data_IF_182328955586
#
_entry.id   IF_182328955586
#
_cell.length_a   1.000
_cell.length_b   1.000
_cell.length_c   1.000
_cell.angle_alpha   90.00
_cell.angle_beta   90.00
_cell.angle_gamma   90.00
#
_symmetry.space_group_name_H-M   'P 1'
#
loop_
_entity.id
_entity.type
_entity.pdbx_description
1 polymer ?
#
# COMPACT_ATOMS: atom_id res chain seq x y z
N UNK A 1 19.80 11.94 13.55
CA UNK A 1 18.92 12.33 12.21
C UNK A 1 18.39 11.17 12.45
N UNK A 2 16.52 11.10 12.25
CA UNK A 2 15.64 10.70 12.35
C UNK A 2 16.27 9.42 11.43
N UNK A 3 16.38 8.04 11.69
CA UNK A 3 16.34 6.85 10.71
C UNK A 3 15.41 5.95 9.96
N UNK A 4 14.10 7.51 9.86
CA UNK A 4 12.66 7.14 9.41
C UNK A 4 12.70 7.59 7.68
N UNK A 5 12.42 6.17 7.12
CA UNK A 5 12.58 5.87 5.53
C UNK A 5 11.59 4.70 5.18
N UNK A 6 11.00 5.33 4.24
CA UNK A 6 10.09 4.15 3.37
C UNK A 6 11.12 3.43 2.39
N UNK A 7 11.38 2.12 1.77
CA UNK A 7 11.77 1.32 1.28
C UNK A 7 11.17 0.10 0.66
N UNK A 8 10.60 0.22 -0.69
CA UNK A 8 10.30 -0.78 -1.76
C UNK A 8 10.90 -1.86 -1.88
N UNK A 9 10.67 -2.74 -0.99
CA UNK A 9 11.04 -4.07 -1.02
C UNK A 9 11.20 -5.40 -2.21
N UNK A 10 9.77 -4.93 -2.85
CA UNK A 10 9.24 -6.01 -4.04
C UNK A 10 8.06 -4.82 -4.60
N UNK A 11 8.42 -4.61 -6.20
CA UNK A 11 7.61 -3.96 -6.56
C UNK A 11 6.46 -4.56 -7.60
N UNK A 12 4.85 -3.95 -7.47
CA UNK A 12 4.10 -4.74 -7.84
C UNK A 12 3.74 -4.66 -8.93
N UNK A 13 2.65 -5.64 -9.37
CA UNK A 13 2.09 -5.45 -11.00
C UNK A 13 0.87 -5.53 -11.15
N UNK A 14 0.21 -5.07 -12.01
CA UNK A 14 -1.03 -5.12 -12.35
C UNK A 14 -1.46 -6.58 -13.52
N UNK A 15 -2.42 -7.44 -13.29
CA UNK A 15 -2.40 -8.59 -13.77
C UNK A 15 -2.67 -7.88 -15.38
N UNK A 16 -3.18 -6.88 -15.87
CA UNK A 16 -3.28 -6.60 -17.09
C UNK A 16 -2.61 -4.88 -16.91
N UNK A 17 -2.04 -4.61 -17.94
CA UNK A 17 -2.00 -2.80 -17.83
C UNK A 17 -2.55 -2.21 -19.12
N UNK A 18 -3.60 -1.59 -19.37
CA UNK A 18 -3.99 -1.15 -20.29
C UNK A 18 -3.46 0.01 -21.09
N UNK A 19 -2.42 0.55 -20.58
CA UNK A 19 -1.30 1.71 -21.29
C UNK A 19 -0.13 0.96 -21.96
N UNK A 20 -0.18 -1.04 -21.96
CA UNK A 20 0.96 -1.64 -22.71
C UNK A 20 0.32 -2.45 -23.66
N UNK A 21 -1.00 -2.07 -24.28
CA UNK A 21 -1.91 -3.17 -24.82
C UNK A 21 -2.34 -4.33 -24.70
N UNK A 22 -2.54 -4.70 -23.75
CA UNK A 22 -2.75 -5.64 -22.73
C UNK A 22 -4.12 -5.53 -22.49
N UNK A 23 -5.47 -7.05 -22.97
CA UNK A 23 -6.79 -6.89 -22.89
C UNK A 23 -6.96 -7.97 -22.64
N UNK A 24 -5.99 -8.97 -21.85
CA UNK A 24 -6.53 -10.23 -20.64
C UNK A 24 -5.47 -10.26 -19.98
N UNK A 25 -5.69 -10.82 -18.74
CA UNK A 25 -4.65 -11.30 -17.42
C UNK A 25 -3.53 -11.74 -18.15
N UNK A 26 -2.48 -11.48 -17.87
CA UNK A 26 -0.72 -11.98 -19.02
C UNK A 26 0.07 -12.11 -17.79
N UNK A 27 -0.28 -11.55 -16.11
CA UNK A 27 0.52 -12.20 -15.47
C UNK A 27 0.02 -12.48 -14.02
N UNK A 28 0.47 -12.43 -12.72
CA UNK A 28 -0.45 -12.27 -11.67
C UNK A 28 -0.24 -10.82 -11.50
N UNK A 29 -1.50 -10.13 -10.46
CA UNK A 29 -1.41 -9.30 -9.81
C UNK A 29 -0.50 -9.05 -8.37
N UNK A 30 0.08 -8.20 -8.02
CA UNK A 30 0.68 -8.41 -7.11
C UNK A 30 0.39 -6.79 -6.41
N UNK A 31 0.57 -6.62 -4.98
CA UNK A 31 0.58 -4.96 -4.76
C UNK A 31 1.96 -4.92 -4.59
N UNK A 32 2.57 -3.56 -4.49
CA UNK A 32 4.26 -2.98 -3.92
C UNK A 32 4.24 -3.07 -2.71
N UNK A 33 5.65 -4.03 -2.21
CA UNK A 33 5.27 -4.51 -1.01
C UNK A 33 6.59 -3.41 -0.16
N UNK A 34 6.15 -2.22 0.61
CA UNK A 34 7.15 -1.45 1.11
C UNK A 34 7.51 -1.52 2.67
N UNK A 35 8.59 -1.25 2.93
CA UNK A 35 8.99 -1.24 4.49
C UNK A 35 9.31 -0.08 4.88
N UNK A 36 8.51 0.19 5.89
CA UNK A 36 8.67 1.77 6.33
C UNK A 36 9.39 1.62 7.68
N UNK A 37 10.99 1.87 8.09
CA UNK A 37 11.86 1.70 9.43
C UNK A 37 11.67 3.18 9.91
N UNK A 38 11.69 3.10 11.25
CA UNK A 38 11.70 4.45 12.08
C UNK A 38 12.41 4.01 14.03
N UNK A 39 12.09 4.64 14.45
CA UNK A 39 12.89 4.26 15.98
C UNK A 39 12.74 3.10 16.53
N UNK A 40 11.64 2.98 16.76
CA UNK A 40 10.66 2.12 17.32
C UNK A 40 9.81 1.14 16.34
N UNK A 41 9.71 1.12 14.91
CA UNK A 41 8.68 0.53 14.05
C UNK A 41 9.58 -0.04 12.64
N UNK A 42 9.10 -1.15 12.16
CA UNK A 42 9.76 -1.64 11.48
C UNK A 42 8.45 -2.36 11.06
N UNK A 43 7.79 -1.33 9.71
CA UNK A 43 6.55 -1.99 9.37
C UNK A 43 6.20 -1.98 8.12
N UNK A 44 5.22 -3.17 7.17
CA UNK A 44 5.17 -3.63 5.79
C UNK A 44 4.04 -3.33 5.71
N UNK A 45 4.16 -2.10 4.37
CA UNK A 45 2.68 -2.28 3.98
C UNK A 45 2.69 -3.47 2.93
N UNK A 46 1.67 -3.78 2.73
CA UNK A 46 0.55 -4.82 1.36
C UNK A 46 1.58 -5.57 1.20
N UNK A 47 1.92 -7.10 1.73
CA UNK A 47 3.14 -7.99 1.79
C UNK A 47 2.40 -8.94 0.42
N UNK A 48 2.17 -8.05 -0.25
CA UNK A 48 1.30 -8.86 -1.88
C UNK A 48 1.70 -10.36 -2.30
N UNK A 49 3.43 -10.34 -1.88
CA UNK A 49 4.06 -11.40 -2.21
C UNK A 49 4.10 -12.59 -1.79
N UNK A 50 4.20 -13.83 -2.76
CA UNK A 50 4.77 -15.25 -1.70
C UNK A 50 5.46 -15.03 -0.32
N UNK A 51 5.26 -15.96 0.28
CA UNK A 51 6.31 -15.84 1.53
C UNK A 51 7.94 -15.99 1.29
N UNK A 52 7.91 -16.74 0.55
CA UNK A 52 9.46 -16.81 -0.04
C UNK A 52 10.07 -15.58 -0.77
N UNK A 53 9.47 -14.75 -1.73
CA UNK A 53 9.91 -13.50 -1.88
C UNK A 53 10.43 -13.18 -0.98
N UNK A 54 9.01 -12.64 0.06
CA UNK A 54 8.97 -11.66 1.23
C UNK A 54 10.26 -12.01 1.89
N UNK A 55 10.30 -13.38 2.84
CA UNK A 55 11.57 -13.53 3.21
C UNK A 55 13.10 -13.02 2.81
N UNK A 56 12.76 -13.00 1.42
CA UNK A 56 14.36 -13.15 0.14
C UNK A 56 14.38 -11.30 0.06
N UNK A 57 13.48 -10.36 -0.01
CA UNK A 57 13.51 -9.21 0.10
C UNK A 57 14.06 -8.61 1.02
N UNK A 58 13.19 -9.07 2.01
CA UNK A 58 13.24 -9.15 3.98
C UNK A 58 14.92 -8.64 4.08
N UNK A 59 15.59 -10.30 3.75
CA UNK A 59 16.41 -10.63 4.45
C UNK A 59 17.52 -9.79 3.09
N UNK A 60 17.56 -9.57 1.89
CA UNK A 60 18.67 -9.86 0.71
C UNK A 60 18.36 -7.91 0.78
N UNK A 61 17.86 -7.07 1.36
CA UNK A 61 17.21 -5.65 0.80
C UNK A 61 17.34 -5.07 2.16
N UNK A 62 16.80 -5.55 3.25
CA UNK A 62 16.88 -4.61 4.09
C UNK A 62 17.53 -5.19 5.19
N UNK A 63 17.95 -6.31 5.51
CA UNK A 63 18.93 -7.41 6.45
C UNK A 63 18.22 -7.56 7.37
N UNK A 64 16.61 -7.88 7.23
CA UNK A 64 15.89 -8.31 8.21
C UNK A 64 15.46 -10.07 8.49
N UNK A 65 15.21 -10.40 9.49
CA UNK A 65 14.86 -11.56 9.63
C UNK A 65 13.13 -11.35 9.40
N UNK A 66 11.81 -11.97 9.39
CA UNK A 66 10.76 -11.36 9.37
C UNK A 66 10.20 -11.32 10.72
N UNK A 67 10.68 -12.13 11.85
CA UNK A 67 10.20 -11.46 12.88
C UNK A 67 11.08 -10.37 13.53
N UNK A 68 11.63 -9.75 12.95
CA UNK A 68 12.06 -8.21 13.45
C UNK A 68 10.92 -7.15 12.46
N UNK A 69 10.01 -7.87 12.14
CA UNK A 69 8.61 -6.92 11.53
C UNK A 69 7.87 -6.76 12.88
N UNK A 70 7.67 -5.52 13.20
CA UNK A 70 6.70 -5.35 14.28
C UNK A 70 5.78 -4.75 14.02
N UNK A 71 5.17 -4.33 12.65
CA UNK A 71 3.60 -3.71 12.53
C UNK A 71 3.68 -4.85 10.91
N UNK A 72 2.25 -5.10 10.42
CA UNK A 72 1.90 -5.08 9.00
C UNK A 72 0.98 -3.97 8.95
N UNK A 73 0.62 -3.16 7.82
CA UNK A 73 -0.02 -2.53 7.47
C UNK A 73 -1.30 -2.24 6.39
N UNK A 74 -2.06 -3.02 5.84
CA UNK A 74 -3.01 -3.44 4.88
C UNK A 74 -3.50 -1.27 4.26
N UNK A 75 -3.08 -1.27 3.15
CA UNK A 75 -4.00 0.20 2.43
C UNK A 75 -5.35 0.08 2.00
N UNK A 76 -5.84 -1.67 1.69
CA UNK A 76 -7.15 -2.52 1.67
C UNK A 76 -7.18 -3.72 1.62
N UNK A 77 -8.25 -4.10 1.59
CA UNK A 77 -8.15 -5.62 1.48
C UNK A 77 -8.57 -6.53 0.40
N UNK A 78 -7.52 -6.51 -0.46
CA UNK A 78 -7.44 -7.24 -1.31
C UNK A 78 -6.32 -8.86 -1.60
N UNK A 79 -6.99 -9.72 -2.08
CA UNK A 79 -6.38 -10.34 -2.99
C UNK A 79 -4.65 -10.24 -2.99
N UNK A 80 -4.47 -9.20 -3.83
CA UNK A 80 -3.28 -9.06 -4.62
C UNK A 80 -2.09 -8.42 -3.28
N UNK A 81 -2.77 -8.12 -2.27
CA UNK A 81 -2.05 -7.00 -0.94
C UNK A 81 -1.62 -8.27 0.05
N UNK A 82 -2.03 -9.60 -0.25
CA UNK A 82 -1.90 -10.35 1.48
C UNK A 82 -1.34 -11.90 1.14
N UNK A 83 -0.84 -12.05 -0.17
CA UNK A 83 -0.06 -13.12 -0.55
C UNK A 83 1.26 -13.70 0.28
N UNK A 84 1.99 -12.75 1.31
CA UNK A 84 2.60 -13.42 1.98
C UNK A 84 2.15 -13.23 3.58
N UNK A 85 1.01 -13.23 4.01
CA UNK A 85 0.78 -13.20 5.55
C UNK A 85 1.24 -14.01 6.15
N UNK A 86 1.38 -15.36 6.23
CA UNK A 86 1.86 -16.43 7.19
C UNK A 86 3.25 -16.19 7.72
N UNK A 87 4.03 -15.53 6.72
CA UNK A 87 5.19 -14.69 7.23
C UNK A 87 5.46 -13.63 8.32
N UNK A 88 4.64 -13.23 8.23
CA UNK A 88 4.32 -12.28 9.66
C UNK A 88 3.62 -12.31 10.33
N UNK A 89 3.63 -13.57 10.70
CA UNK A 89 2.65 -13.80 11.58
C UNK A 89 2.56 -13.09 13.40
N UNK A 90 3.71 -12.84 13.49
CA UNK A 90 4.42 -12.50 14.89
C UNK A 90 3.80 -10.87 14.90
N UNK A 91 3.92 -10.06 13.73
CA UNK A 91 3.50 -8.83 13.80
C UNK A 91 2.51 -8.16 14.11
N UNK A 92 1.73 -6.82 14.70
CA UNK A 92 0.15 -6.53 14.86
C UNK A 92 -0.09 -6.12 13.38
N UNK A 93 -0.93 -6.75 12.62
CA UNK A 93 -1.46 -6.88 11.80
C UNK A 93 -3.10 -5.33 11.76
N UNK A 94 -2.60 -4.05 10.87
CA UNK A 94 -3.70 -2.84 11.12
C UNK A 94 -4.08 -2.63 9.95
N UNK A 95 -4.83 -2.01 9.79
CA UNK A 95 -5.83 -1.71 8.60
C UNK A 95 -6.94 -0.51 8.88
N UNK A 96 -7.18 0.50 8.46
CA UNK A 96 -8.17 1.25 8.79
C UNK A 96 -9.70 1.19 9.28
N UNK A 97 -10.24 1.32 10.05
CA UNK A 97 -11.34 0.84 10.92
C UNK A 97 -12.37 0.56 10.27
N UNK A 98 -12.63 1.55 8.95
CA UNK A 98 -13.61 1.17 7.72
C UNK A 98 -13.41 0.44 7.22
N UNK A 99 -11.91 0.08 6.35
CA UNK A 99 -11.72 -1.12 5.62
C UNK A 99 -12.28 -2.85 6.77
N UNK A 100 -11.79 -2.52 7.92
CA UNK A 100 -12.37 -3.44 8.63
C UNK A 100 -14.04 -3.93 8.89
N UNK A 101 -14.12 -2.37 8.73
CA UNK A 101 -16.20 -2.70 8.78
C UNK A 101 -16.45 -2.85 7.41
N UNK A 102 -16.20 -2.58 6.10
CA UNK A 102 -16.01 -3.28 4.92
C UNK A 102 -16.16 -4.36 4.76
N UNK A 103 -14.80 -5.22 4.80
CA UNK A 103 -14.61 -6.45 5.02
C UNK A 103 -15.88 -6.90 5.90
N UNK A 104 -16.08 -6.85 7.01
CA UNK A 104 -17.22 -7.73 7.36
C UNK A 104 -18.53 -7.55 6.66
N UNK A 105 -18.94 -6.63 6.56
CA UNK A 105 -20.15 -6.12 5.41
C UNK A 105 -19.98 -7.02 4.05
N UNK A 106 -18.79 -7.29 3.28
CA UNK A 106 -18.94 -8.13 2.06
C UNK A 106 -18.46 -9.38 2.22
N UNK A 107 -17.45 -9.65 3.34
CA UNK A 107 -16.75 -10.73 2.85
C UNK A 107 -17.77 -12.55 3.69
N UNK A 108 -17.95 -13.04 2.93
CA UNK A 108 -18.78 -14.56 3.30
C UNK A 108 -17.48 -14.84 4.24
N UNK A 109 -18.23 -15.88 5.43
CA UNK A 109 -17.44 -16.85 6.24
C UNK A 109 -16.11 -17.65 5.52
N UNK A 110 -16.72 -18.38 4.24
CA UNK A 110 -16.08 -19.13 3.34
C UNK A 110 -14.85 -18.48 2.73
N UNK A 111 -15.12 -16.96 2.75
CA UNK A 111 -13.91 -16.39 1.93
C UNK A 111 -12.47 -16.13 2.88
N UNK A 112 -11.45 -17.32 1.59
CA UNK A 112 -9.82 -16.69 2.06
C UNK A 112 -9.92 -15.69 2.61
N UNK A 113 -10.15 -14.61 2.23
CA UNK A 113 -9.75 -13.01 2.93
C UNK A 113 -10.38 -12.69 4.71
N UNK A 114 -11.39 -13.38 4.81
CA UNK A 114 -12.02 -13.23 6.04
C UNK A 114 -11.27 -13.94 7.62
N UNK A 115 -10.17 -14.71 6.84
CA UNK A 115 -8.96 -15.45 7.88
C UNK A 115 -8.04 -13.81 8.20
N UNK A 116 -7.56 -13.58 7.54
CA UNK A 116 -6.70 -11.98 7.14
C UNK A 116 -7.26 -10.98 8.24
N UNK A 117 -8.92 -10.93 7.51
CA UNK A 117 -9.47 -9.63 8.12
C UNK A 117 -9.68 -10.15 9.88
N UNK A 118 -9.59 -11.29 10.45
CA UNK A 118 -9.73 -11.80 11.63
C UNK A 118 -8.48 -10.90 12.48
N UNK A 119 -7.13 -11.20 11.91
CA UNK A 119 -6.14 -10.48 12.28
C UNK A 119 -6.21 -9.50 12.69
N UNK A 120 -6.46 -8.79 11.51
CA UNK A 120 -6.64 -7.22 11.66
C UNK A 120 -7.12 -6.51 12.85
N UNK A 121 -6.75 -5.23 13.11
CA UNK A 121 -6.49 -4.41 14.21
C UNK A 121 -6.61 -2.97 13.90
N UNK A 122 -7.83 -2.12 14.38
CA UNK A 122 -7.85 -0.26 13.91
C UNK A 122 -6.25 -0.10 14.37
N UNK A 123 -6.00 0.65 13.36
CA UNK A 123 -4.57 1.23 13.17
C UNK A 123 -5.46 2.88 13.68
N UNK A 124 -4.31 3.36 14.94
CA UNK A 124 -4.26 4.69 15.10
C UNK A 124 -3.98 5.23 13.77
N UNK A 125 -4.67 6.83 14.55
CA UNK A 125 -4.23 8.09 13.57
C UNK A 125 -2.88 8.54 13.15
N UNK A 126 -1.88 8.13 14.20
CA UNK A 126 -0.56 8.14 14.54
C UNK A 126 0.24 6.55 14.90
N UNK A 127 1.09 5.99 13.97
CA UNK A 127 1.18 4.50 14.08
C UNK A 127 2.75 4.91 14.77
N UNK A 128 3.23 5.80 14.36
CA UNK A 128 4.98 6.21 14.60
C UNK A 128 5.36 7.92 14.81
N UNK A 129 6.44 8.31 14.92
CA UNK A 129 6.94 9.69 14.32
C UNK A 129 6.80 9.44 13.49
N UNK A 130 5.76 10.34 12.66
CA UNK A 130 6.12 10.89 10.79
C UNK A 130 5.51 9.22 10.31
N UNK A 131 4.92 8.85 10.73
CA UNK A 131 4.30 7.83 10.04
C UNK A 131 2.80 7.97 10.47
N UNK A 132 2.04 8.04 9.53
CA UNK A 132 0.27 8.09 9.46
C UNK A 132 -0.41 7.51 8.82
N UNK A 133 -1.77 7.02 9.32
CA UNK A 133 -2.39 6.84 8.54
C UNK A 133 -3.24 7.88 7.74
N UNK A 134 -3.44 7.91 6.04
CA UNK A 134 -4.30 8.93 5.60
C UNK A 134 -5.60 8.16 4.43
N UNK A 135 -6.83 8.71 5.26
CA UNK A 135 -7.55 8.17 4.55
C UNK A 135 -7.66 8.25 3.09
N UNK A 136 -7.99 7.35 2.36
CA UNK A 136 -7.73 7.42 0.63
C UNK A 136 -9.06 6.78 -0.07
N UNK A 137 -10.25 6.88 0.71
CA UNK A 137 -11.34 5.93 -0.09
C UNK A 137 -11.90 6.77 -1.69
N UNK A 138 -12.12 5.69 -2.11
CA UNK A 138 -12.63 5.75 -3.28
C UNK A 138 -12.50 4.04 -4.38
N UNK A 139 -11.04 3.51 -3.95
CA UNK A 139 -11.32 1.97 -4.66
C UNK A 139 -11.61 1.03 -3.40
N UNK A 140 -11.80 1.53 -2.40
CA UNK A 140 -13.17 0.71 -1.22
C UNK A 140 -13.11 2.14 -0.40
N UNK A 141 -14.87 1.98 0.83
CA UNK A 141 -14.62 2.69 1.48
C UNK A 141 -13.78 3.16 2.08
N UNK A 142 -12.94 1.81 3.20
CA UNK A 142 -11.74 2.14 4.15
C UNK A 142 -10.78 2.24 3.63
N UNK A 143 -10.54 2.29 1.89
CA UNK A 143 -8.79 2.54 1.49
C UNK A 143 -8.48 3.89 2.24
N UNK A 144 -6.92 3.29 2.21
CA UNK A 144 -6.14 4.19 3.37
C UNK A 144 -4.66 3.68 3.18
N UNK A 145 -4.37 5.31 2.69
CA UNK A 145 -2.70 5.37 2.24
C UNK A 145 -2.16 5.66 3.94
N UNK A 146 -0.48 5.33 3.30
CA UNK A 146 0.31 5.63 4.81
C UNK A 146 0.91 6.81 4.00
N UNK A 147 1.38 7.65 4.98
CA UNK A 147 2.14 8.93 4.76
C UNK A 147 3.33 8.70 5.94
N UNK A 148 4.70 8.96 5.14
CA UNK A 148 5.46 8.88 6.24
C UNK A 148 6.29 10.19 5.70
N UNK A 149 6.51 10.81 6.78
CA UNK A 149 7.02 12.57 6.55
C UNK A 149 8.45 12.76 7.64
N UNK A 150 9.00 12.75 6.86
CA UNK A 150 10.71 13.39 7.22
C UNK A 150 10.76 15.21 7.32
N UNK A 151 11.99 15.48 8.25
CA UNK A 151 11.96 16.98 7.56
C UNK A 151 12.63 17.09 6.32
N UNK A 152 12.45 16.47 5.13
CA UNK A 152 13.08 16.89 3.84
C UNK A 152 11.78 16.14 2.69
N UNK A 153 10.92 15.78 3.26
CA UNK A 153 9.68 15.18 2.09
C UNK A 153 8.85 14.52 2.84
N UNK A 154 7.97 14.58 2.00
CA UNK A 154 6.43 13.50 2.08
C UNK A 154 6.56 12.77 1.08
N UNK A 155 6.50 11.25 1.81
CA UNK A 155 6.19 9.86 0.75
C UNK A 155 4.87 9.49 1.56
N UNK A 156 4.25 8.89 0.12
CA UNK A 156 2.92 8.31 0.61
C UNK A 156 3.11 6.98 -0.51
N UNK A 157 2.39 6.07 0.80
CA UNK A 157 2.63 4.70 0.13
C UNK A 157 0.76 4.73 -0.10
N UNK A 158 0.39 4.76 -1.40
CA UNK A 158 -0.17 4.93 -2.00
C UNK A 158 -1.63 4.01 -2.01
N UNK A 159 -1.21 2.77 -1.57
CA UNK A 159 -1.89 1.56 -2.58
C UNK A 159 -2.40 1.98 -3.97
N UNK A 160 -3.85 1.61 -3.95
CA UNK A 160 -4.63 1.66 -4.83
C UNK A 160 -5.39 3.11 -5.44
N UNK A 161 -4.90 4.23 -4.46
CA UNK A 161 -5.24 5.42 -4.54
C UNK A 161 -4.61 5.82 -5.69
N UNK A 162 -3.36 5.39 -6.17
CA UNK A 162 -2.52 5.13 -7.45
C UNK A 162 -1.91 3.84 -7.87
N UNK A 163 -2.81 3.54 -8.50
CA UNK A 163 -2.48 1.91 -9.35
C UNK A 163 -0.51 1.77 -9.98
N UNK A 164 -0.17 2.63 -10.84
CA UNK A 164 0.21 2.91 -11.17
C UNK A 164 1.48 4.42 -11.88
N UNK A 165 2.64 4.33 -11.94
CA UNK A 165 2.96 5.77 -12.86
C UNK A 165 2.37 6.09 -14.14
N UNK A 166 1.55 5.23 -14.95
CA UNK A 166 1.05 4.95 -16.00
C UNK A 166 -0.40 5.84 -15.59
N UNK A 167 -0.94 5.35 -14.78
CA UNK A 167 -2.56 5.80 -14.59
C UNK A 167 -1.72 7.27 -13.38
N UNK A 168 -0.77 7.63 -12.68
CA UNK A 168 -0.68 8.56 -12.30
C UNK A 168 -0.42 9.82 -13.23
N UNK A 169 0.31 9.48 -14.47
CA UNK A 169 0.23 10.65 -15.59
C UNK A 169 -0.50 10.92 -16.33
N UNK A 170 -1.80 9.96 -16.33
CA UNK A 170 -3.12 9.86 -17.24
C UNK A 170 -4.72 10.68 -15.98
N UNK A 171 -4.16 10.70 -14.71
CA UNK A 171 -5.50 11.08 -14.27
C UNK A 171 -6.32 9.53 -14.24
N UNK A 172 -5.70 8.72 -14.57
CA UNK A 172 -6.67 7.35 -14.62
C UNK A 172 -6.84 6.43 -13.47
N UNK A 173 -7.85 6.53 -12.53
CA UNK A 173 -8.13 5.69 -11.63
C UNK A 173 -8.12 4.15 -11.36
N UNK A 174 -8.30 3.40 -11.86
CA UNK A 174 -7.66 1.95 -12.11
C UNK A 174 -9.07 1.75 -12.60
N UNK A 175 -9.64 0.22 -12.48
CA UNK A 175 -10.73 -0.21 -12.87
C UNK A 175 -11.77 -0.50 -12.23
N UNK A 176 -10.77 -0.70 -10.83
CA UNK A 176 -12.22 -0.75 -9.99
C UNK A 176 -12.46 0.28 -8.80
N UNK A 177 -13.13 1.19 -9.28
CA UNK A 177 -13.17 2.12 -8.02
C UNK A 177 -14.63 2.25 -7.69
N UNK A 178 -15.25 1.99 -6.30
CA UNK A 178 -16.17 2.01 -5.28
C UNK A 178 -16.73 3.12 -5.54
N UNK A 179 -16.31 4.40 -5.27
CA UNK A 179 -16.67 5.61 -5.79
C UNK A 179 -15.75 6.39 -5.89
N UNK A 180 -16.28 7.02 -7.53
CA UNK A 180 -15.25 7.80 -8.20
C UNK A 180 -14.85 9.16 -7.84
N UNK A 181 -16.06 9.86 -7.25
CA UNK A 181 -15.84 11.32 -6.73
C UNK A 181 -14.83 11.00 -6.12
N UNK A 182 -15.21 10.47 -4.16
CA UNK A 182 -13.76 10.09 -3.33
C UNK A 182 -12.75 9.66 -3.97
N UNK A 183 -12.51 9.34 -4.86
CA UNK A 183 -11.71 8.45 -5.52
C UNK A 183 -10.38 9.20 -6.01
N UNK A 184 -10.84 10.50 -6.77
CA UNK A 184 -10.80 11.79 -7.49
C UNK A 184 -10.58 12.49 -6.49
N UNK A 185 -11.12 12.88 -5.54
CA UNK A 185 -10.40 13.49 -4.28
C UNK A 185 -9.32 12.86 -3.62
N UNK A 186 -9.22 11.82 -3.10
CA UNK A 186 -8.34 11.13 -2.25
C UNK A 186 -7.05 11.24 -3.51
N UNK A 187 -6.82 11.15 -4.69
CA UNK A 187 -5.94 11.37 -5.76
C UNK A 187 -5.52 12.22 -5.78
N UNK A 188 -6.06 13.82 -6.08
CA UNK A 188 -5.66 14.83 -5.96
C UNK A 188 -4.65 15.37 -4.78
N UNK A 189 -5.86 15.10 -3.58
CA UNK A 189 -4.98 15.26 -2.19
C UNK A 189 -3.28 14.66 -2.25
N UNK A 190 -3.69 13.72 -2.58
CA UNK A 190 -1.64 12.14 -2.56
C UNK A 190 -1.02 13.43 -3.35
N UNK A 191 -1.51 14.32 -4.84
CA UNK A 191 -0.22 14.71 -5.75
C UNK A 191 -0.24 16.23 -5.01
N UNK A 192 -1.35 16.76 -4.39
CA UNK A 192 -0.90 18.22 -3.76
C UNK A 192 -0.27 18.15 -2.60
N UNK A 193 -0.21 17.23 -1.93
CA UNK A 193 0.94 16.82 -0.19
C UNK A 193 2.19 16.10 -0.70
N UNK A 194 2.00 15.09 -1.44
CA UNK A 194 3.51 14.63 -1.90
C UNK A 194 4.54 14.75 -2.59
N UNK A 195 5.87 14.78 -1.81
CA UNK A 195 7.14 14.94 -2.68
C UNK A 195 7.21 13.32 -3.52
N UNK A 196 6.62 12.25 -3.12
CA UNK A 196 6.87 10.94 -3.61
C UNK A 196 5.77 10.45 -3.06
N UNK A 197 5.37 9.30 -4.15
CA UNK A 197 4.52 8.06 -4.41
C UNK A 197 4.87 6.63 -4.78
N UNK A 198 4.48 6.11 -3.92
CA UNK A 198 4.67 4.92 -4.27
C UNK A 198 3.54 4.16 -4.43
N UNK A 199 3.09 3.87 -5.89
CA UNK A 199 1.57 3.50 -5.98
C UNK A 199 1.46 1.84 -5.94
N UNK A 200 0.04 1.39 -5.61
CA UNK A 200 -0.20 -0.10 -5.12
C UNK A 200 0.73 -1.12 -6.31
N UNK A 201 0.49 -1.11 -7.44
CA UNK A 201 0.99 -1.93 -8.40
C UNK A 201 2.73 -1.88 -9.60
N UNK A 202 3.57 -0.66 -8.78
CA UNK A 202 4.43 -0.01 -9.77
C UNK A 202 5.63 0.32 -8.37
N UNK A 203 6.61 0.88 -9.14
CA UNK A 203 7.58 1.86 -8.51
C UNK A 203 7.64 3.24 -7.69
N UNK A 204 8.62 3.64 -7.02
CA UNK A 204 8.64 5.12 -6.49
C UNK A 204 8.67 5.95 -7.44
N UNK A 205 7.82 7.12 -7.80
CA UNK A 205 7.38 8.26 -8.49
C UNK A 205 7.69 9.51 -7.82
N UNK A 206 8.45 10.91 -8.18
CA UNK A 206 8.73 11.56 -7.72
C UNK A 206 7.62 12.66 -8.14
N UNK A 207 7.19 13.29 -7.60
CA UNK A 207 5.90 14.42 -7.96
C UNK A 207 6.88 15.86 -8.32
N UNK A 208 7.75 15.99 -6.90
CA UNK A 208 8.52 17.30 -6.87
C UNK A 208 9.65 16.81 -7.41
N UNK A 209 9.97 17.87 -9.09
CA UNK A 209 10.64 17.32 -10.23
C UNK A 209 10.19 17.33 -11.21
N UNK A 210 9.54 17.32 -11.46
CA UNK A 210 8.42 17.41 -13.02
C UNK A 210 8.18 18.87 -13.41
N UNK A 211 9.20 19.89 -13.78
CA UNK A 211 8.91 21.39 -13.87
C UNK A 211 7.36 21.04 -14.73
N UNK A 212 6.34 21.76 -14.35
CA UNK A 212 5.10 22.02 -15.30
C UNK A 212 5.35 20.89 -15.97
N UNK A 213 3.60 20.41 -16.03
CA UNK A 213 2.48 19.71 -17.18
C UNK A 213 1.88 21.03 -17.84
N UNK A 214 1.62 21.15 -18.80
CA UNK A 214 1.21 22.02 -19.94
C UNK A 214 -0.15 22.47 -19.73
#
# INVERSE_FOLDING_TARGET
MSDLRADVLAIGTLSQNRFWDEQQDVRDEMSTCTLVRGDDVCLVVDPGWPEQVLRAVLFYRAGLEPEQVTHVFLTHLDPAHVGGTGLLAKARWLAYEEEIAYGKSELGEEDPLAVILGRLNPAPDHIAEGIDIFPTPGHSPGHTSLMVNTPMATTFIAGDAVMTRDHLACGDLGSTVWDRDRAEESFRELLEIGDFIIPGHDNIVWLRGQANFP
#
